data_IF_609094072351
#
_entry.id   IF_609094072351
#
_cell.length_a   1.000
_cell.length_b   1.000
_cell.length_c   1.000
_cell.angle_alpha   90.00
_cell.angle_beta   90.00
_cell.angle_gamma   90.00
#
_symmetry.space_group_name_H-M   'P 1'
#
loop_
_entity.id
_entity.type
_entity.pdbx_description
1 polymer ?
#
# COMPACT_ATOMS: atom_id res chain seq x y z
N UNK A 1 -10.49 -21.51 23.41
CA UNK A 1 -9.74 -22.41 22.36
C UNK A 1 -8.39 -21.53 22.09
N UNK A 2 -7.33 -22.03 22.54
CA UNK A 2 -6.25 -20.73 22.37
C UNK A 2 -6.04 -20.05 20.97
N UNK A 3 -5.71 -18.83 21.12
CA UNK A 3 -5.22 -17.93 20.01
C UNK A 3 -3.67 -18.23 20.48
N UNK A 4 -3.12 -19.08 19.90
CA UNK A 4 -1.37 -19.22 19.72
C UNK A 4 -1.03 -17.92 19.11
N UNK A 5 -0.44 -17.07 20.15
CA UNK A 5 -0.13 -15.79 19.62
C UNK A 5 1.48 -16.20 18.59
N UNK A 6 1.23 -16.20 17.54
CA UNK A 6 2.55 -16.32 16.78
C UNK A 6 3.71 -15.51 17.22
N UNK A 7 4.88 -15.58 17.77
CA UNK A 7 5.97 -15.14 17.87
C UNK A 7 5.81 -13.90 17.41
N UNK A 8 6.03 -12.50 18.25
CA UNK A 8 6.05 -11.20 16.95
C UNK A 8 7.09 -11.22 16.04
N UNK A 9 6.27 -11.09 15.14
CA UNK A 9 6.42 -11.82 13.67
C UNK A 9 7.73 -10.91 13.00
N UNK A 10 8.92 -11.46 12.39
CA UNK A 10 9.61 -10.80 11.56
C UNK A 10 9.22 -9.07 10.83
N UNK A 11 7.90 -9.24 10.71
CA UNK A 11 6.94 -7.90 10.37
C UNK A 11 5.96 -7.07 11.60
N UNK A 12 6.41 -7.36 12.71
CA UNK A 12 5.90 -6.53 13.74
C UNK A 12 4.11 -6.62 13.85
N UNK A 13 3.53 -5.71 13.57
CA UNK A 13 1.95 -5.79 13.81
C UNK A 13 1.46 -5.66 12.49
N UNK A 14 2.33 -5.89 11.18
CA UNK A 14 2.03 -6.28 10.01
C UNK A 14 1.59 -7.89 9.80
N UNK A 15 0.51 -8.40 10.00
CA UNK A 15 0.59 -9.86 10.42
C UNK A 15 -0.96 -9.85 9.79
N UNK A 16 -1.61 -11.35 9.49
CA UNK A 16 -3.43 -11.51 9.16
C UNK A 16 -4.09 -11.39 10.36
N UNK A 17 -4.72 -10.28 10.16
CA UNK A 17 -6.16 -10.25 11.08
C UNK A 17 -5.56 -8.40 11.75
N UNK A 18 -4.51 -8.04 11.39
CA UNK A 18 -4.08 -6.81 12.10
C UNK A 18 -4.97 -5.55 11.56
N UNK A 19 -5.13 -4.27 12.31
CA UNK A 19 -5.67 -3.33 11.95
C UNK A 19 -5.20 -1.95 12.06
N UNK A 20 -5.44 -1.24 11.32
CA UNK A 20 -4.79 0.29 10.88
C UNK A 20 -6.01 1.36 11.01
N UNK A 21 -5.73 2.54 11.56
CA UNK A 21 -6.77 3.12 11.77
C UNK A 21 -5.58 4.34 11.34
N UNK A 22 -6.16 5.35 10.28
CA UNK A 22 -5.33 6.51 9.65
C UNK A 22 -6.44 7.43 9.10
N UNK A 23 -5.87 8.22 8.07
CA UNK A 23 -6.22 9.29 7.46
C UNK A 23 -5.85 9.42 6.35
N UNK A 24 -6.29 9.79 5.27
CA UNK A 24 -6.00 10.07 3.99
C UNK A 24 -6.37 11.55 3.50
N UNK A 25 -5.06 12.68 3.30
CA UNK A 25 -5.24 13.44 2.86
C UNK A 25 -5.11 13.92 1.13
N UNK A 26 -6.08 15.23 0.84
CA UNK A 26 -6.06 15.55 -0.15
C UNK A 26 -5.07 16.96 -0.05
N UNK A 27 -5.39 17.31 -0.90
CA UNK A 27 -5.08 19.05 -1.03
C UNK A 27 -6.40 19.93 -0.18
N UNK A 28 -7.25 19.37 -0.25
CA UNK A 28 -8.40 20.20 -0.35
C UNK A 28 -9.34 19.72 1.27
N UNK A 29 -9.20 18.33 1.36
CA UNK A 29 -9.66 17.18 2.27
C UNK A 29 -9.46 16.29 2.59
N UNK A 30 -10.28 15.86 3.77
CA UNK A 30 -9.36 15.00 4.51
C UNK A 30 -10.77 13.83 5.25
N UNK A 31 -9.75 12.27 4.96
CA UNK A 31 -10.88 11.22 5.27
C UNK A 31 -10.36 10.70 6.22
N UNK A 32 -11.49 9.79 6.76
CA UNK A 32 -10.86 8.35 8.04
C UNK A 32 -10.69 7.23 7.14
N UNK A 33 -9.42 6.96 7.59
CA UNK A 33 -9.64 5.35 6.88
C UNK A 33 -8.98 4.60 8.11
N UNK A 34 -9.66 3.13 7.41
CA UNK A 34 -9.39 1.92 8.35
C UNK A 34 -8.70 0.91 7.00
N UNK A 35 -8.02 0.26 7.75
CA UNK A 35 -7.15 -0.97 6.88
C UNK A 35 -7.07 -2.34 7.97
N UNK A 36 -7.55 -3.58 7.18
CA UNK A 36 -8.03 -4.57 7.64
C UNK A 36 -7.33 -5.74 6.60
N UNK A 37 -5.91 -5.52 7.36
CA UNK A 37 -5.17 -7.00 6.71
C UNK A 37 -6.02 -8.31 7.04
N UNK A 38 -6.30 -8.64 5.73
CA UNK A 38 -6.51 -10.46 5.76
C UNK A 38 -5.55 -11.65 6.00
N UNK A 39 -4.58 -11.62 5.03
CA UNK A 39 -3.21 -12.59 4.57
C UNK A 39 -2.25 -11.65 4.64
N UNK A 40 -1.04 -12.40 5.21
CA UNK A 40 -0.05 -12.16 4.95
C UNK A 40 1.11 -13.34 4.70
N UNK A 41 1.61 -13.19 3.19
CA UNK A 41 2.17 -14.71 2.43
C UNK A 41 3.81 -13.81 2.24
N UNK A 42 4.45 -14.38 3.19
CA UNK A 42 5.99 -13.92 3.20
C UNK A 42 6.83 -14.90 2.23
N UNK A 43 6.41 -15.92 1.64
CA UNK A 43 7.08 -16.61 0.83
C UNK A 43 7.16 -16.30 -0.69
N UNK A 44 5.68 -15.35 -0.91
CA UNK A 44 5.27 -14.76 -1.90
C UNK A 44 5.63 -13.57 -1.95
N UNK A 45 5.62 -12.98 -0.72
CA UNK A 45 6.20 -11.43 -0.84
C UNK A 45 4.77 -10.49 -1.07
N UNK A 46 3.59 -11.53 -0.65
CA UNK A 46 2.32 -10.61 -1.02
C UNK A 46 1.82 -9.96 0.07
N UNK A 47 0.54 -9.11 0.68
CA UNK A 47 -0.26 -9.69 1.21
C UNK A 47 -1.98 -9.11 0.68
N UNK A 48 -2.40 -9.14 1.42
CA UNK A 48 -4.20 -8.74 1.46
C UNK A 48 -4.82 -8.07 1.83
N UNK A 49 -5.63 -7.47 2.09
CA UNK A 49 -6.85 -6.42 2.99
C UNK A 49 -7.90 -5.67 2.35
N UNK A 50 -8.50 -5.28 3.41
CA UNK A 50 -9.54 -4.59 2.82
C UNK A 50 -9.16 -2.25 3.38
N UNK A 51 -9.66 -1.90 2.63
CA UNK A 51 -9.51 -0.45 2.66
C UNK A 51 -10.92 0.09 2.84
N UNK A 52 -11.16 1.29 3.99
CA UNK A 52 -12.35 1.30 3.93
C UNK A 52 -11.81 2.89 4.04
N UNK A 53 -12.57 4.11 3.58
CA UNK A 53 -12.63 4.95 3.83
C UNK A 53 -13.92 5.66 3.22
N UNK A 54 -13.97 7.09 4.60
CA UNK A 54 -15.38 7.52 5.21
C UNK A 54 -15.36 8.57 4.55
N UNK A 55 -16.70 9.02 4.29
CA UNK A 55 -16.77 10.83 3.65
C UNK A 55 -16.02 11.13 2.46
N UNK A 56 -16.25 10.32 1.30
CA UNK A 56 -15.14 10.79 0.28
C UNK A 56 -16.56 10.87 -0.53
N UNK A 57 -17.41 10.07 -0.71
CA UNK A 57 -18.69 11.07 -1.66
C UNK A 57 -19.93 11.09 -0.43
N UNK A 58 -20.44 12.16 -0.88
CA UNK A 58 -21.99 11.75 -0.36
C UNK A 58 -23.33 11.03 -0.13
N UNK A 59 -22.67 10.61 -1.54
CA UNK A 59 -23.71 9.19 -2.18
C UNK A 59 -23.77 7.59 -1.21
N UNK A 60 -22.27 7.67 -1.15
CA UNK A 60 -21.45 6.59 -0.53
C UNK A 60 -20.70 6.88 0.74
N UNK A 61 -21.32 6.92 2.21
CA UNK A 61 -20.71 7.42 3.16
C UNK A 61 -19.56 6.84 3.66
N UNK A 62 -19.17 5.47 3.11
CA UNK A 62 -18.28 5.00 3.46
C UNK A 62 -18.34 3.86 2.30
N UNK A 63 -17.09 3.69 1.43
CA UNK A 63 -16.91 2.80 0.40
C UNK A 63 -15.55 1.85 0.78
N UNK A 64 -15.52 0.59 0.44
CA UNK A 64 -14.25 -0.44 1.14
C UNK A 64 -14.07 -0.93 -0.31
N UNK A 65 -13.08 -1.44 -0.45
CA UNK A 65 -12.04 -2.13 -1.24
C UNK A 65 -11.17 -3.09 -1.07
N UNK A 66 -11.49 -4.34 -1.81
CA UNK A 66 -10.20 -5.24 -1.63
C UNK A 66 -9.21 -4.63 -2.33
N UNK A 67 -7.83 -4.99 -1.59
CA UNK A 67 -6.77 -4.30 -2.12
C UNK A 67 -5.57 -6.00 -2.03
N UNK A 68 -4.84 -6.00 -2.82
CA UNK A 68 -3.49 -6.82 -2.85
C UNK A 68 -2.62 -5.99 -2.97
N UNK A 69 -1.42 -6.47 -2.33
CA UNK A 69 -0.41 -5.49 -1.52
C UNK A 69 0.91 -6.54 -2.33
N UNK A 70 2.32 -5.94 -2.54
CA UNK A 70 3.24 -6.44 -3.10
C UNK A 70 4.24 -5.97 -1.53
N UNK A 71 4.75 -7.18 -1.69
CA UNK A 71 6.11 -6.36 -0.43
C UNK A 71 7.23 -6.15 -1.23
N UNK A 72 8.14 -4.98 -1.04
CA UNK A 72 9.55 -5.26 -1.68
C UNK A 72 10.26 -5.73 -1.20
N UNK A 73 10.88 -6.44 -1.99
CA UNK A 73 12.20 -7.63 -1.89
C UNK A 73 12.59 -8.16 -2.78
N UNK A 74 13.19 -9.69 -2.41
CA UNK A 74 13.15 -10.20 -3.32
C UNK A 74 12.41 -10.60 -4.95
N UNK A 75 11.43 -10.61 -4.85
CA UNK A 75 10.55 -10.90 -5.78
C UNK A 75 9.72 -9.38 -6.96
N UNK A 76 9.63 -8.59 -5.54
CA UNK A 76 9.23 -7.58 -6.44
C UNK A 76 9.99 -6.34 -5.94
N UNK A 77 10.63 -5.80 -7.08
CA UNK A 77 11.42 -4.76 -6.91
C UNK A 77 11.38 -3.34 -6.76
N UNK A 78 11.91 -2.32 -6.36
CA UNK A 78 11.19 -1.16 -6.17
C UNK A 78 10.91 -0.29 -7.21
N UNK A 79 11.46 -0.39 -8.73
CA UNK A 79 10.72 -0.40 -9.87
C UNK A 79 9.44 -1.08 -10.43
N UNK A 80 8.52 -0.35 -10.46
CA UNK A 80 7.09 -0.79 -10.33
C UNK A 80 6.88 -1.45 -12.07
N UNK A 81 7.14 -0.82 -13.23
CA UNK A 81 7.47 -1.83 -14.66
C UNK A 81 5.48 -2.23 -15.42
N UNK A 82 4.72 -1.51 -14.12
CA UNK A 82 3.32 -1.13 -14.44
C UNK A 82 2.57 -0.49 -14.43
N UNK A 83 1.07 -0.34 -13.92
CA UNK A 83 0.61 0.58 -13.54
C UNK A 83 0.67 2.05 -13.43
N UNK A 84 1.28 2.48 -15.43
CA UNK A 84 1.85 3.69 -15.65
C UNK A 84 2.78 4.23 -15.03
N UNK A 85 3.24 3.21 -13.62
CA UNK A 85 4.44 4.09 -13.01
C UNK A 85 6.03 3.42 -13.68
N UNK A 86 6.33 4.80 -14.56
CA UNK A 86 7.43 4.76 -14.87
C UNK A 86 8.94 4.99 -13.60
N UNK A 87 10.57 4.58 -13.95
CA UNK A 87 11.28 5.03 -12.91
C UNK A 87 11.03 6.45 -12.60
N UNK A 88 10.92 7.25 -12.67
CA UNK A 88 10.64 8.78 -12.50
C UNK A 88 9.99 8.98 -11.65
N UNK A 89 8.44 8.06 -11.75
CA UNK A 89 7.36 7.99 -11.11
C UNK A 89 7.55 7.27 -9.64
N UNK A 90 8.27 6.16 -9.55
CA UNK A 90 8.88 5.46 -8.13
C UNK A 90 9.94 6.45 -7.93
N UNK A 91 10.70 6.60 -8.63
CA UNK A 91 11.99 7.64 -7.60
C UNK A 91 11.25 8.77 -7.22
N UNK A 92 10.50 9.64 -7.81
CA UNK A 92 9.82 10.95 -7.28
C UNK A 92 8.76 10.52 -5.96
N UNK A 93 8.25 9.11 -5.73
CA UNK A 93 7.28 8.63 -4.70
C UNK A 93 7.86 8.14 -3.79
N UNK A 94 8.92 6.97 -4.02
CA UNK A 94 9.72 6.53 -3.08
C UNK A 94 10.61 7.51 -1.99
N UNK A 95 11.32 8.71 -2.98
CA UNK A 95 12.10 9.79 -2.36
C UNK A 95 11.19 10.21 -1.29
N UNK A 96 10.07 10.38 -1.18
CA UNK A 96 9.17 11.02 -0.01
C UNK A 96 9.10 10.51 1.40
N UNK A 97 9.20 8.98 1.09
CA UNK A 97 9.69 8.31 2.14
C UNK A 97 11.07 8.61 2.98
N UNK A 98 11.43 9.12 3.93
CA UNK A 98 12.74 9.50 4.53
C UNK A 98 13.65 7.73 4.67
N UNK A 99 13.07 6.70 5.31
CA UNK A 99 13.81 6.04 4.99
C UNK A 99 14.16 5.01 3.73
N UNK A 100 13.60 5.32 2.68
CA UNK A 100 14.14 5.25 1.56
C UNK A 100 15.15 5.82 0.92
N UNK A 101 16.19 7.38 1.38
CA UNK A 101 17.06 7.72 1.55
C UNK A 101 18.64 7.09 1.33
N UNK A 102 18.88 6.00 1.68
CA UNK A 102 20.00 5.11 1.83
C UNK A 102 19.87 4.08 0.01
N UNK A 103 18.87 4.31 -0.61
CA UNK A 103 18.71 3.70 -1.72
C UNK A 103 18.28 4.85 -2.95
N UNK A 104 18.33 5.77 -2.70
CA UNK A 104 18.17 6.55 -3.55
C UNK A 104 19.24 6.35 -5.16
N UNK A 105 20.66 6.00 -4.80
CA UNK A 105 21.06 5.90 -5.88
C UNK A 105 21.53 4.59 -6.64
N UNK A 106 21.26 3.70 -5.88
CA UNK A 106 21.45 2.06 -5.91
C UNK A 106 19.73 1.13 -6.20
N UNK A 107 18.63 1.80 -6.24
CA UNK A 107 17.42 1.21 -5.87
C UNK A 107 17.53 0.29 -7.67
N UNK A 108 18.21 1.03 -8.61
CA UNK A 108 17.85 0.70 -10.27
C UNK A 108 18.78 -0.05 -10.68
N UNK A 109 19.87 -0.30 -9.99
CA UNK A 109 21.20 -1.21 -10.08
C UNK A 109 20.59 -3.11 -10.30
N UNK A 110 20.98 -3.42 -10.99
CA UNK A 110 20.77 -4.50 -11.15
C UNK A 110 21.63 -5.34 -9.79
N UNK A 111 22.29 -5.49 -9.27
CA UNK A 111 23.06 -6.00 -8.33
C UNK A 111 22.09 -5.78 -6.90
N UNK A 112 21.12 -4.85 -7.14
CA UNK A 112 20.33 -4.14 -5.40
C UNK A 112 19.71 -5.28 -5.18
N UNK A 113 19.61 -5.71 -3.92
CA UNK A 113 18.60 -6.86 -3.27
C UNK A 113 18.34 -5.50 -2.31
N UNK A 114 17.20 -5.63 -2.19
CA UNK A 114 16.02 -5.22 -0.77
C UNK A 114 15.85 -6.30 0.20
N UNK A 115 16.00 -6.62 1.44
CA UNK A 115 15.73 -7.82 2.29
C UNK A 115 14.97 -7.17 3.49
N UNK A 116 13.52 -7.19 2.79
CA UNK A 116 12.53 -6.13 3.98
C UNK A 116 12.55 -6.72 5.19
N UNK A 117 12.85 -8.49 5.43
CA UNK A 117 12.90 -8.49 6.48
C UNK A 117 14.49 -8.42 7.53
N UNK A 118 15.07 -7.62 7.04
CA UNK A 118 16.09 -7.44 7.50
C UNK A 118 16.40 -5.51 8.38
N UNK A 119 15.48 -4.69 7.73
CA UNK A 119 14.90 -3.49 7.56
C UNK A 119 13.78 -3.18 8.67
N UNK A 120 14.29 -1.79 9.53
CA UNK A 120 12.74 -1.61 10.35
C UNK A 120 11.67 -1.31 9.25
N UNK A 121 12.01 -0.51 8.02
CA UNK A 121 10.92 -0.37 6.84
C UNK A 121 11.11 -1.49 6.16
N UNK A 122 9.72 -1.78 5.81
CA UNK A 122 9.24 -2.48 5.22
C UNK A 122 8.05 -1.46 3.70
N UNK A 123 8.93 -1.42 2.31
CA UNK A 123 7.94 -0.83 1.45
C UNK A 123 6.99 -1.69 1.02
N UNK A 124 5.39 -1.16 0.51
CA UNK A 124 4.62 -2.13 -0.29
C UNK A 124 3.93 -0.99 -1.22
N UNK A 125 3.69 -1.80 -2.34
CA UNK A 125 2.57 -1.61 -3.44
C UNK A 125 1.52 -1.90 -2.94
N UNK A 126 0.00 -1.49 -2.80
CA UNK A 126 -0.83 -1.91 -2.58
C UNK A 126 -2.00 -1.29 -3.55
N UNK A 127 -2.50 -2.29 -4.31
CA UNK A 127 -3.48 -2.35 -5.71
C UNK A 127 -4.70 -2.29 -5.50
N UNK A 128 -5.89 -1.58 -5.25
CA UNK A 128 -7.61 -1.86 -4.78
C UNK A 128 -7.82 -2.84 -6.53
N UNK A 129 -8.73 -3.59 -6.18
CA UNK A 129 -8.99 -4.45 -6.97
C UNK A 129 -10.59 -4.08 -7.26
N UNK A 130 -11.49 -4.55 -6.39
CA UNK A 130 -13.13 -4.31 -6.15
C UNK A 130 -13.67 -3.66 -5.07
N UNK A 131 -15.00 -3.47 -5.42
CA UNK A 131 -15.43 -2.94 -4.35
C UNK A 131 -16.20 -3.75 -3.61
N UNK A 132 -16.24 -3.53 -2.10
CA UNK A 132 -17.63 -4.43 -1.56
C UNK A 132 -18.37 -3.77 -0.81
N UNK A 133 -19.56 -4.50 -1.04
CA UNK A 133 -19.63 -6.16 -1.26
C UNK A 133 -20.05 -6.03 -2.98
N UNK A 134 -20.44 -4.95 -3.52
CA UNK A 134 -20.45 -4.91 -5.25
C UNK A 134 -19.03 -5.15 -5.51
N UNK A 135 -18.75 -5.98 -6.36
CA UNK A 135 -17.52 -6.29 -6.94
C UNK A 135 -17.77 -6.03 -8.62
N UNK A 136 -18.72 -5.97 -8.85
CA UNK A 136 -19.45 -5.46 -10.17
C UNK A 136 -19.38 -4.15 -10.38
N UNK A 137 -18.87 -2.99 -9.37
CA UNK A 137 -19.49 -1.41 -9.95
C UNK A 137 -17.39 -1.11 -10.02
N UNK A 138 -17.05 -0.99 -11.45
CA UNK A 138 -15.84 -0.54 -12.01
C UNK A 138 -15.47 1.41 -11.67
N UNK A 139 -16.26 1.74 -11.34
CA UNK A 139 -16.63 3.45 -10.84
C UNK A 139 -17.56 3.56 -9.89
N UNK A 140 -17.50 4.63 -9.38
CA UNK A 140 -18.27 5.35 -8.65
C UNK A 140 -18.36 6.89 -9.16
N UNK A 141 -19.33 7.74 -8.97
CA UNK A 141 -19.80 9.08 -9.03
C UNK A 141 -18.48 9.55 -8.49
N UNK A 142 -18.00 10.61 -8.25
CA UNK A 142 -16.97 11.37 -7.73
C UNK A 142 -15.63 10.27 -6.78
N UNK A 143 -15.42 9.54 -6.97
CA UNK A 143 -13.76 8.34 -6.69
C UNK A 143 -13.36 7.59 -7.60
N UNK A 144 -12.36 6.99 -7.45
CA UNK A 144 -11.57 6.13 -8.49
C UNK A 144 -10.53 5.64 -7.61
N UNK A 145 -10.54 4.06 -7.73
CA UNK A 145 -9.56 3.02 -7.52
C UNK A 145 -8.67 2.78 -8.58
N UNK A 146 -8.40 3.41 -9.18
CA UNK A 146 -7.64 2.62 -10.20
C UNK A 146 -6.08 2.93 -10.29
N UNK A 147 -5.78 3.73 -9.56
CA UNK A 147 -4.80 3.45 -9.19
C UNK A 147 -3.85 2.82 -8.21
N UNK A 148 -2.85 3.39 -7.71
CA UNK A 148 -2.67 2.20 -6.67
C UNK A 148 -1.47 2.80 -5.64
N UNK A 149 -0.87 2.49 -4.42
CA UNK A 149 -0.74 3.32 -3.61
C UNK A 149 0.97 2.95 -3.04
N UNK A 150 1.80 3.48 -3.49
CA UNK A 150 3.24 3.50 -2.73
C UNK A 150 3.50 3.67 -0.88
N UNK A 151 3.68 2.68 -0.52
CA UNK A 151 3.98 2.43 1.28
C UNK A 151 5.02 1.77 1.84
N UNK A 152 4.89 2.40 2.85
CA UNK A 152 6.19 2.45 3.90
C UNK A 152 5.96 2.31 5.44
N UNK A 153 5.70 0.81 5.95
CA UNK A 153 5.72 0.49 7.14
C UNK A 153 6.48 0.62 7.99
N UNK A 154 6.25 1.02 8.91
CA UNK A 154 7.67 1.36 9.89
C UNK A 154 7.09 0.12 11.34
N UNK A 155 8.09 -0.69 11.23
CA UNK A 155 7.80 -1.90 12.51
C UNK A 155 7.99 -1.06 13.89
N UNK A 156 9.33 0.12 13.91
CA UNK A 156 9.84 0.49 15.39
C UNK A 156 8.56 1.24 16.61
N UNK A 157 7.67 2.11 15.24
CA UNK A 157 6.64 2.90 15.65
C UNK A 157 5.32 2.55 14.94
N UNK A 158 5.16 1.30 14.53
CA UNK A 158 4.06 0.60 14.30
C UNK A 158 2.76 1.91 13.25
N UNK A 159 3.86 2.15 12.25
CA UNK A 159 2.61 3.67 11.36
C UNK A 159 3.06 2.88 9.77
N UNK A 160 2.13 2.99 9.20
CA UNK A 160 1.88 3.07 7.61
C UNK A 160 1.75 4.38 7.18
N UNK A 161 2.31 4.93 5.98
CA UNK A 161 2.42 6.35 5.52
C UNK A 161 2.30 5.75 4.06
N UNK A 162 1.32 6.09 3.75
CA UNK A 162 1.05 6.10 2.20
C UNK A 162 0.95 7.33 1.20
N UNK A 163 1.37 6.73 -0.23
CA UNK A 163 1.09 7.67 -0.96
C UNK A 163 0.59 7.56 -2.54
N UNK A 164 -1.17 8.00 -2.73
CA UNK A 164 -1.06 7.21 -3.48
C UNK A 164 -1.35 7.99 -5.14
N UNK A 165 -0.55 6.84 -5.90
CA UNK A 165 -0.33 7.14 -7.63
C UNK A 165 -1.82 6.83 -8.51
N UNK A 166 -2.11 8.15 -9.58
CA UNK A 166 -2.69 7.38 -10.46
C UNK A 166 -2.53 8.87 -11.83
N UNK A 167 -1.89 7.99 -13.03
CA UNK A 167 -2.36 8.80 -14.10
C UNK A 167 -3.58 8.48 -14.68
N UNK A 168 -4.13 9.87 -15.08
CA UNK A 168 -5.26 10.62 -15.41
C UNK A 168 -4.75 10.24 -16.94
N UNK A 169 -4.88 9.47 -17.67
CA UNK A 169 -5.18 10.04 -19.09
C UNK A 169 -5.74 11.10 -19.77
N UNK A 170 -5.17 11.97 -19.07
CA UNK A 170 -5.67 13.14 -20.43
C UNK A 170 -5.44 13.67 -21.49
N UNK A 171 -5.39 12.44 -22.47
CA UNK A 171 -5.01 12.24 -23.88
C UNK A 171 -6.58 13.15 -24.46
N UNK A 172 -6.49 14.88 -24.74
CA UNK A 172 -6.79 14.78 -25.92
C UNK A 172 -5.78 15.12 -27.43
#
# INVERSE_FOLDING_TARGET
MSQQRIPSGRLGELYSGSRFVGIQKSQTSQYDVVVDIQHVDLQNYTLTGYLRISGLTTLYPEITTFFEGEIIGPKYFFLTRKWQANSSVDENHWRKFPAFSPYLTTFNNDNFKFDPLNEDCIFMRWKERFLVPDHHVDSLDGASFAGFYYICYNRSTNTINGLYYYRCNTEW
#
